data_IF_334217797926
#
_entry.id   IF_334217797926
#
_cell.length_a   1.000
_cell.length_b   1.000
_cell.length_c   1.000
_cell.angle_alpha   90.00
_cell.angle_beta   90.00
_cell.angle_gamma   90.00
#
_symmetry.space_group_name_H-M   'P 1'
#
loop_
_entity.id
_entity.type
_entity.pdbx_description
1 polymer ?
#
# COMPACT_ATOMS: atom_id res chain seq x y z
N UNK A 1 46.86 31.18 -44.79
CA UNK A 1 46.28 30.47 -45.02
C UNK A 1 45.22 29.38 -44.51
N UNK A 2 44.10 29.56 -43.89
CA UNK A 2 43.37 28.11 -43.62
C UNK A 2 43.05 27.26 -44.35
N UNK A 3 43.21 25.80 -43.84
CA UNK A 3 43.00 25.00 -44.66
C UNK A 3 41.71 24.80 -43.49
N UNK A 4 40.07 24.33 -43.85
CA UNK A 4 39.45 24.11 -43.02
C UNK A 4 38.78 22.01 -43.18
N UNK A 5 39.25 21.59 -41.87
CA UNK A 5 38.97 20.63 -41.68
C UNK A 5 37.70 20.37 -41.51
N UNK A 6 36.89 19.68 -42.91
CA UNK A 6 35.18 19.32 -42.65
C UNK A 6 35.54 18.08 -41.77
N UNK A 7 34.68 18.62 -40.73
CA UNK A 7 34.23 17.03 -39.18
C UNK A 7 32.95 16.76 -39.82
N UNK A 8 32.67 15.92 -40.74
CA UNK A 8 31.40 15.56 -40.93
C UNK A 8 30.53 14.85 -39.71
N UNK A 9 30.10 15.60 -39.00
CA UNK A 9 29.34 15.63 -38.12
C UNK A 9 27.96 14.46 -38.62
N UNK A 10 28.86 13.13 -38.70
CA UNK A 10 27.72 11.91 -38.22
C UNK A 10 26.86 11.99 -37.27
N UNK A 11 26.29 12.78 -36.48
CA UNK A 11 25.12 12.62 -35.59
C UNK A 11 24.16 11.84 -35.89
N UNK A 12 24.26 10.51 -35.68
CA UNK A 12 23.29 9.94 -34.35
C UNK A 12 21.55 10.38 -34.70
N UNK A 13 21.14 10.12 -35.97
CA UNK A 13 19.37 9.76 -35.74
C UNK A 13 19.38 8.47 -35.51
N UNK A 14 19.54 8.35 -34.31
CA UNK A 14 19.27 7.44 -33.19
C UNK A 14 17.42 8.19 -33.15
N UNK A 15 16.65 8.05 -33.74
CA UNK A 15 15.49 8.22 -34.25
C UNK A 15 15.24 7.35 -33.11
N UNK A 16 15.14 7.11 -31.88
CA UNK A 16 13.78 6.43 -30.89
C UNK A 16 12.47 6.82 -31.06
N UNK A 17 12.30 6.29 -32.55
CA UNK A 17 10.66 5.49 -32.62
C UNK A 17 10.14 4.91 -31.22
N UNK A 18 10.27 5.57 -30.39
CA UNK A 18 9.53 5.39 -29.05
C UNK A 18 8.07 5.36 -29.67
N UNK A 19 7.66 3.87 -29.98
CA UNK A 19 6.64 3.64 -30.69
C UNK A 19 5.65 4.12 -29.65
N UNK A 20 4.95 5.50 -29.92
CA UNK A 20 3.97 5.67 -29.15
C UNK A 20 2.73 4.80 -28.41
N UNK A 21 3.09 4.56 -27.40
CA UNK A 21 1.72 3.59 -26.61
C UNK A 21 0.18 4.13 -27.20
N UNK A 22 -0.07 3.03 -27.14
CA UNK A 22 -1.37 2.14 -27.75
C UNK A 22 -2.38 2.82 -26.91
N UNK A 23 -3.62 3.20 -26.78
CA UNK A 23 -4.46 3.70 -26.06
C UNK A 23 -4.97 2.80 -25.08
N UNK A 24 -4.79 1.40 -25.61
CA UNK A 24 -4.62 0.05 -24.66
C UNK A 24 -3.47 -0.06 -23.88
N UNK A 25 -2.41 0.29 -24.11
CA UNK A 25 -1.45 0.00 -23.56
C UNK A 25 -1.42 1.08 -22.26
N UNK A 26 -1.71 2.10 -22.61
CA UNK A 26 -2.02 3.60 -21.87
C UNK A 26 -3.07 3.05 -20.51
N UNK A 27 -4.40 2.59 -21.01
CA UNK A 27 -5.34 2.29 -20.14
C UNK A 27 -4.83 1.27 -19.16
N UNK A 28 -3.73 0.15 -19.76
CA UNK A 28 -3.03 -0.80 -18.91
C UNK A 28 -2.49 -0.86 -17.82
N UNK A 29 -1.74 1.08 -18.37
CA UNK A 29 -0.81 1.08 -17.11
C UNK A 29 -1.51 2.17 -16.15
N UNK A 30 -2.94 2.58 -16.80
CA UNK A 30 -3.60 3.37 -15.81
C UNK A 30 -3.78 2.49 -14.48
N UNK A 31 -4.60 1.14 -14.86
CA UNK A 31 -4.45 -0.22 -13.94
C UNK A 31 -3.60 -0.44 -12.76
N UNK A 32 -2.19 -0.87 -13.59
CA UNK A 32 -1.33 -0.63 -12.94
C UNK A 32 -1.39 0.08 -11.49
N UNK A 33 -1.33 1.18 -12.29
CA UNK A 33 -1.08 2.74 -11.25
C UNK A 33 -1.56 2.54 -10.16
N UNK A 34 -2.80 2.51 -10.46
CA UNK A 34 -4.01 2.14 -9.43
C UNK A 34 -4.01 1.21 -8.59
N UNK A 35 -3.72 -0.32 -8.90
CA UNK A 35 -3.40 -1.15 -8.04
C UNK A 35 -2.31 -0.78 -7.55
N UNK A 36 -1.04 -0.34 -7.56
CA UNK A 36 0.21 0.22 -7.07
C UNK A 36 -0.10 1.14 -5.70
N UNK A 37 -1.06 1.99 -6.34
CA UNK A 37 -1.73 3.22 -5.11
C UNK A 37 -2.74 2.47 -4.07
N UNK A 38 -3.65 1.55 -4.21
CA UNK A 38 -4.75 0.91 -3.61
C UNK A 38 -3.33 0.03 -2.43
N UNK A 39 -2.53 -0.26 -2.89
CA UNK A 39 -1.66 -1.35 -2.25
C UNK A 39 -1.09 -0.40 -1.09
N UNK A 40 -0.51 0.97 -1.63
CA UNK A 40 0.39 2.02 -1.20
C UNK A 40 -0.96 2.13 0.27
N UNK A 41 -2.00 2.48 -0.21
CA UNK A 41 -2.91 3.48 0.81
C UNK A 41 -3.13 2.29 2.13
N UNK A 42 -3.41 0.74 1.75
CA UNK A 42 -3.39 -0.42 2.80
C UNK A 42 -2.43 -0.65 3.40
N UNK A 43 -1.07 -0.14 3.10
CA UNK A 43 0.32 -0.64 4.00
C UNK A 43 -0.10 0.81 4.77
N UNK A 44 -0.38 1.85 4.27
CA UNK A 44 -0.13 2.99 5.11
C UNK A 44 -1.70 3.25 6.26
N UNK A 45 -2.86 2.59 5.81
CA UNK A 45 -4.12 2.64 6.75
C UNK A 45 -3.96 1.46 7.82
N UNK A 46 -2.79 0.29 7.28
CA UNK A 46 -2.32 -0.98 8.30
C UNK A 46 -1.79 0.14 9.21
N UNK A 47 -0.31 0.42 8.57
CA UNK A 47 0.67 1.38 9.84
C UNK A 47 0.29 2.23 10.29
N UNK A 48 -1.09 3.40 10.46
CA UNK A 48 -1.74 4.18 10.79
C UNK A 48 -2.67 3.73 11.96
N UNK A 49 -3.23 2.89 11.45
CA UNK A 49 -4.07 2.00 12.71
C UNK A 49 -3.37 1.27 13.69
N UNK A 50 -2.07 0.68 13.56
CA UNK A 50 -1.38 -0.32 14.52
C UNK A 50 -0.95 0.62 15.44
N UNK A 51 -0.49 2.10 14.90
CA UNK A 51 0.22 3.20 15.20
C UNK A 51 -0.96 3.93 16.62
N UNK A 52 -2.14 4.37 15.91
CA UNK A 52 -3.12 4.51 17.07
C UNK A 52 -3.81 3.40 17.94
N UNK A 53 -3.75 2.21 17.68
CA UNK A 53 -4.62 1.42 18.95
C UNK A 53 -3.06 0.28 18.92
N UNK A 54 -1.84 0.27 19.33
CA UNK A 54 -1.30 -0.56 19.57
C UNK A 54 -1.43 -1.82 19.99
N UNK A 55 -3.02 -1.36 20.89
CA UNK A 55 -3.61 -3.13 21.72
C UNK A 55 -4.66 -3.58 20.87
N UNK A 56 -4.72 -3.11 19.57
CA UNK A 56 -6.04 -3.85 19.00
C UNK A 56 -4.98 -5.10 17.95
N UNK A 57 -4.25 -4.53 17.50
CA UNK A 57 -3.75 -5.61 16.81
C UNK A 57 -3.09 -6.70 17.22
N UNK A 58 -3.36 -7.24 18.73
CA UNK A 58 -2.71 -7.98 19.50
C UNK A 58 -4.45 -8.52 20.05
N UNK A 59 -5.50 -8.24 19.50
CA UNK A 59 -6.32 -8.72 20.33
C UNK A 59 -8.07 -9.27 19.19
N UNK A 60 -6.98 -9.70 17.91
CA UNK A 60 -7.51 -10.36 16.54
C UNK A 60 -7.61 -11.95 17.45
N UNK A 61 -6.35 -12.19 18.07
CA UNK A 61 -6.61 -13.56 18.39
C UNK A 61 -7.31 -14.13 19.96
N UNK A 62 -7.93 -13.43 20.58
CA UNK A 62 -8.38 -13.42 21.82
C UNK A 62 -9.86 -13.90 22.34
N UNK A 63 -10.16 -15.21 21.29
CA UNK A 63 -11.43 -15.64 21.48
C UNK A 63 -11.08 -16.76 22.56
N UNK A 64 -10.06 -17.23 23.32
CA UNK A 64 -9.99 -17.89 24.40
C UNK A 64 -8.93 -16.92 25.72
N UNK A 65 -9.32 -16.51 26.60
CA UNK A 65 -8.44 -15.95 27.56
C UNK A 65 -9.47 -15.29 28.49
N UNK A 66 -10.04 -15.40 28.93
CA UNK A 66 -10.99 -14.90 30.13
C UNK A 66 -10.81 -15.56 31.23
N UNK A 67 -8.99 -14.67 31.98
CA UNK A 67 -9.00 -14.86 33.15
C UNK A 67 -8.08 -13.55 33.85
N UNK A 68 -8.68 -12.85 34.10
CA UNK A 68 -8.81 -11.92 35.33
C UNK A 68 -7.18 -12.26 36.18
N UNK A 69 -6.27 -11.13 36.25
CA UNK A 69 -5.25 -11.20 37.12
C UNK A 69 -5.49 -11.31 38.43
N UNK A 70 -6.14 -12.54 39.38
CA UNK A 70 -5.77 -12.34 40.66
C UNK A 70 -4.89 -12.40 41.60
N UNK A 71 -4.69 -10.53 42.48
CA UNK A 71 -4.02 -10.61 43.20
C UNK A 71 -3.54 -11.76 44.30
N UNK A 72 -1.98 -11.76 44.39
CA UNK A 72 -1.78 -13.16 45.68
C UNK A 72 -0.12 -13.16 45.58
N UNK A 73 0.93 -12.39 46.07
CA UNK A 73 1.55 -12.68 47.52
C UNK A 73 2.74 -13.53 47.12
N UNK A 74 3.71 -13.77 46.87
CA UNK A 74 5.04 -14.03 47.64
C UNK A 74 5.27 -14.99 47.95
N UNK A 75 6.54 -16.13 46.93
CA UNK A 75 7.48 -16.86 47.51
C UNK A 75 8.77 -16.83 46.70
N UNK A 76 10.01 -17.02 47.08
CA UNK A 76 11.25 -17.27 46.18
C UNK A 76 11.61 -18.59 47.32
N UNK A 77 12.45 -19.62 46.65
CA UNK A 77 13.67 -19.73 46.58
C UNK A 77 14.04 -20.98 45.17
N UNK A 78 15.18 -20.56 44.82
CA UNK A 78 16.31 -21.41 44.11
C UNK A 78 15.92 -22.73 43.56
N UNK A 79 16.56 -23.11 41.98
CA UNK A 79 17.76 -23.71 42.03
C UNK A 79 17.84 -23.96 40.47
N UNK A 80 19.47 -23.87 39.98
CA UNK A 80 20.51 -24.38 39.26
C UNK A 80 20.23 -25.76 38.25
N UNK A 81 20.22 -25.74 36.59
CA UNK A 81 21.38 -25.84 36.45
C UNK A 81 22.14 -26.21 34.80
N UNK A 82 22.86 -25.37 34.31
CA UNK A 82 23.45 -26.13 33.04
C UNK A 82 23.34 -27.08 32.09
N UNK A 83 23.79 -26.49 30.81
CA UNK A 83 24.34 -27.39 29.51
C UNK A 83 23.70 -28.52 29.16
N UNK A 84 23.72 -28.41 26.95
CA UNK A 84 24.78 -28.59 26.95
C UNK A 84 23.94 -29.07 25.26
N UNK A 85 25.25 -28.40 24.36
CA UNK A 85 25.41 -28.58 22.84
C UNK A 85 25.35 -30.15 22.47
N UNK A 86 24.59 -30.53 20.93
CA UNK A 86 25.14 -31.38 20.53
C UNK A 86 24.39 -30.98 18.87
N UNK A 87 25.00 -31.31 18.02
CA UNK A 87 24.49 -31.42 16.53
C UNK A 87 25.14 -32.80 16.63
N UNK A 88 24.40 -33.38 15.43
CA UNK A 88 24.63 -34.52 14.45
C UNK A 88 23.38 -34.76 13.58
N UNK A 89 23.27 -34.97 12.04
CA UNK A 89 22.79 -35.11 11.10
C UNK A 89 22.62 -37.36 11.55
N UNK A 90 21.67 -37.57 10.61
CA UNK A 90 21.20 -39.27 10.50
C UNK A 90 20.44 -39.28 9.52
N UNK A 91 20.51 -39.77 8.36
CA UNK A 91 19.34 -39.87 7.16
C UNK A 91 19.09 -41.70 8.12
N UNK A 92 17.81 -42.05 7.69
CA UNK A 92 17.12 -43.01 8.01
C UNK A 92 15.50 -43.15 7.25
N UNK A 93 15.06 -43.87 6.78
CA UNK A 93 13.79 -43.99 6.51
C UNK A 93 13.52 -45.02 7.02
N UNK A 94 12.30 -45.33 7.84
CA UNK A 94 11.57 -46.05 8.10
C UNK A 94 10.06 -46.33 8.81
N UNK A 95 8.70 -46.36 7.71
CA UNK A 95 7.47 -46.33 8.02
C UNK A 95 6.61 -47.17 9.21
N UNK A 96 6.47 -46.00 10.08
CA UNK A 96 5.08 -46.77 10.91
C UNK A 96 4.19 -45.83 11.71
N UNK A 97 3.18 -45.37 11.81
CA UNK A 97 2.63 -44.86 12.69
C UNK A 97 2.43 -44.52 14.15
N UNK A 98 2.54 -43.42 14.94
CA UNK A 98 2.14 -43.06 16.31
C UNK A 98 2.36 -41.73 16.04
N UNK A 99 1.32 -41.39 16.48
CA UNK A 99 1.10 -40.09 16.94
C UNK A 99 2.24 -38.27 16.77
N UNK A 100 2.47 -38.18 15.87
CA UNK A 100 4.00 -37.49 15.60
C UNK A 100 3.37 -35.82 16.04
N UNK A 101 3.33 -35.64 17.02
CA UNK A 101 3.48 -33.73 17.58
C UNK A 101 4.95 -33.54 17.31
N UNK A 102 5.06 -33.03 15.94
CA UNK A 102 6.24 -32.50 15.29
C UNK A 102 6.20 -31.01 15.96
N UNK A 103 7.10 -30.20 16.63
CA UNK A 103 6.81 -28.87 17.07
C UNK A 103 6.50 -28.25 15.76
N UNK A 104 4.70 -27.83 16.37
CA UNK A 104 4.27 -27.04 15.59
C UNK A 104 4.40 -25.50 16.14
N UNK A 105 5.32 -24.85 15.38
CA UNK A 105 5.43 -23.46 15.78
C UNK A 105 3.90 -22.92 15.88
N UNK A 106 3.95 -22.98 17.25
CA UNK A 106 3.00 -22.12 17.46
C UNK A 106 3.07 -20.74 17.36
N UNK A 107 4.20 -19.99 17.72
CA UNK A 107 4.72 -19.24 18.55
C UNK A 107 5.65 -18.05 16.99
N UNK A 108 5.15 -18.63 16.05
CA UNK A 108 5.41 -17.08 14.81
C UNK A 108 4.05 -16.24 14.97
N UNK A 109 5.11 -15.49 15.95
CA UNK A 109 5.02 -14.15 16.39
C UNK A 109 4.33 -13.08 15.89
N UNK A 110 3.02 -12.79 15.44
CA UNK A 110 2.09 -11.58 15.02
C UNK A 110 2.45 -10.76 16.05
N UNK A 111 3.16 -10.69 16.93
CA UNK A 111 3.52 -9.59 18.01
C UNK A 111 3.53 -8.30 16.67
N UNK A 112 3.22 -7.46 16.43
CA UNK A 112 3.19 -6.58 16.10
C UNK A 112 3.91 -5.54 17.31
N UNK A 113 4.88 -5.23 16.51
CA UNK A 113 5.88 -4.36 17.23
C UNK A 113 5.03 -3.09 17.14
N UNK A 114 4.54 -2.25 18.94
CA UNK A 114 3.96 -1.17 18.38
C UNK A 114 5.31 0.10 17.86
N UNK A 115 4.46 0.30 16.42
CA UNK A 115 4.99 1.32 15.97
C UNK A 115 5.38 2.50 16.55
N UNK A 116 6.56 3.11 16.84
CA UNK A 116 6.65 4.20 16.88
C UNK A 116 6.51 5.26 16.20
N UNK A 117 6.95 6.41 16.82
CA UNK A 117 6.25 7.57 16.18
C UNK A 117 7.28 8.11 14.93
N UNK A 118 9.10 7.78 14.98
CA UNK A 118 9.49 7.73 14.10
C UNK A 118 9.67 6.70 12.97
N UNK A 119 8.94 5.61 12.76
CA UNK A 119 8.82 4.74 12.34
C UNK A 119 7.32 4.99 11.40
N UNK A 120 6.25 5.98 12.16
CA UNK A 120 5.47 6.19 11.38
C UNK A 120 5.90 7.34 10.28
N UNK A 121 6.63 8.34 10.99
CA UNK A 121 7.25 9.31 10.04
C UNK A 121 7.31 8.82 9.26
N UNK A 122 8.67 7.74 9.01
CA UNK A 122 9.52 7.14 8.05
C UNK A 122 8.29 6.51 7.13
N UNK A 123 7.43 5.89 7.00
CA UNK A 123 6.51 5.14 6.59
C UNK A 123 5.58 6.01 6.04
N UNK A 124 5.60 7.45 6.20
CA UNK A 124 5.08 8.23 6.11
C UNK A 124 5.17 9.06 4.64
N UNK A 125 6.58 9.70 5.28
CA UNK A 125 7.33 9.56 4.32
C UNK A 125 7.59 8.90 2.80
N UNK A 126 7.86 7.39 2.65
CA UNK A 126 7.84 6.38 2.03
C UNK A 126 6.76 6.71 1.07
N UNK A 127 5.28 6.46 2.04
CA UNK A 127 4.18 6.21 1.63
C UNK A 127 3.90 7.68 0.34
N UNK A 128 4.19 8.74 1.03
CA UNK A 128 3.94 10.24 0.20
C UNK A 128 4.48 10.39 -1.01
N UNK A 129 6.22 10.25 -1.19
CA UNK A 129 6.82 9.75 -2.19
C UNK A 129 6.53 8.61 -3.18
N UNK A 130 5.78 7.59 -2.91
CA UNK A 130 5.11 6.69 -3.48
C UNK A 130 3.71 7.16 -3.97
N UNK A 131 3.34 7.79 -3.47
CA UNK A 131 2.00 8.11 -3.65
C UNK A 131 2.36 9.37 -5.21
N UNK A 132 3.04 10.81 -4.85
CA UNK A 132 3.47 11.51 -5.85
C UNK A 132 3.97 10.92 -7.30
N UNK A 133 4.98 9.59 -6.99
CA UNK A 133 5.08 8.86 -8.39
C UNK A 133 4.47 8.68 -9.10
N UNK A 134 3.43 7.97 -8.01
CA UNK A 134 1.94 7.28 -9.10
C UNK A 134 0.98 8.20 -9.66
N UNK A 135 1.05 9.55 -8.93
CA UNK A 135 0.42 10.72 -9.35
C UNK A 135 1.09 11.18 -11.05
N UNK A 136 2.73 11.62 -10.79
CA UNK A 136 3.34 11.88 -12.15
C UNK A 136 3.06 10.56 -13.15
N UNK A 137 3.12 9.30 -12.54
CA UNK A 137 3.02 8.15 -13.78
C UNK A 137 1.51 8.71 -14.53
N UNK A 138 0.67 8.53 -13.61
CA UNK A 138 -0.47 9.30 -14.16
C UNK A 138 -0.85 10.25 -14.89
N UNK A 139 -0.02 11.30 -14.53
CA UNK A 139 0.09 12.66 -15.43
C UNK A 139 0.61 12.34 -16.76
N UNK A 140 1.35 11.71 -16.47
CA UNK A 140 2.37 11.37 -17.71
C UNK A 140 1.32 10.15 -18.73
N UNK A 141 0.57 8.96 -18.70
CA UNK A 141 -0.36 8.97 -18.49
C UNK A 141 -1.63 9.45 -19.64
N UNK A 142 -2.16 10.44 -18.99
CA UNK A 142 -3.20 11.56 -19.28
C UNK A 142 -2.73 12.37 -20.50
N UNK A 143 -1.11 12.43 -20.55
CA UNK A 143 -0.65 13.55 -21.59
C UNK A 143 -0.84 12.49 -22.93
N UNK A 144 -0.20 11.50 -23.12
CA UNK A 144 0.33 10.45 -24.12
C UNK A 144 -1.59 10.39 -24.59
N UNK A 145 -2.49 9.99 -23.76
CA UNK A 145 -3.81 9.82 -24.02
C UNK A 145 -4.30 11.08 -24.95
N UNK A 146 -3.95 11.92 -24.43
CA UNK A 146 -4.50 13.88 -25.15
C UNK A 146 -3.95 13.89 -26.62
N UNK A 147 -2.66 13.01 -27.00
CA UNK A 147 -2.36 13.27 -27.81
C UNK A 147 -2.15 11.81 -28.76
N UNK A 148 -2.92 10.74 -28.38
CA UNK A 148 -3.85 9.62 -28.81
C UNK A 148 -4.59 9.82 -29.85
N UNK A 149 -4.90 8.53 -30.50
CA UNK A 149 -6.11 8.38 -31.05
C UNK A 149 -7.16 8.72 -30.39
N UNK A 150 -7.51 8.41 -29.05
CA UNK A 150 -8.64 8.36 -28.33
C UNK A 150 -8.29 9.40 -27.14
N UNK A 151 -8.62 10.59 -27.12
CA UNK A 151 -8.18 11.74 -26.31
C UNK A 151 -9.31 11.81 -25.31
N UNK A 152 -10.43 11.42 -25.86
CA UNK A 152 -11.63 10.96 -24.45
C UNK A 152 -11.31 10.38 -23.50
N UNK A 153 -10.22 9.72 -23.83
CA UNK A 153 -9.48 8.53 -22.40
C UNK A 153 -8.71 9.39 -21.27
N UNK A 154 -8.21 10.61 -21.79
CA UNK A 154 -7.43 11.18 -20.96
C UNK A 154 -8.03 12.14 -20.02
N UNK A 155 -9.38 12.67 -20.45
CA UNK A 155 -10.70 13.24 -19.69
C UNK A 155 -10.92 12.14 -18.38
N UNK A 156 -10.85 10.64 -18.85
CA UNK A 156 -11.22 9.84 -17.81
C UNK A 156 -10.48 9.88 -16.90
N UNK A 157 -9.05 9.81 -17.52
CA UNK A 157 -7.67 9.99 -16.55
C UNK A 157 -7.62 11.33 -15.14
N UNK A 158 -8.02 12.16 -16.29
CA UNK A 158 -8.19 13.45 -15.24
C UNK A 158 -9.39 13.51 -14.13
N UNK A 159 -10.30 12.95 -14.39
CA UNK A 159 -11.31 12.75 -13.28
C UNK A 159 -10.96 11.61 -12.02
N UNK A 160 -9.84 10.44 -12.62
CA UNK A 160 -9.66 9.91 -11.76
C UNK A 160 -8.68 10.85 -10.54
N UNK A 161 -7.46 11.46 -11.28
CA UNK A 161 -6.35 12.18 -10.35
C UNK A 161 -7.47 13.05 -9.82
N UNK A 162 -8.48 13.77 -10.59
CA UNK A 162 -9.06 15.00 -9.34
C UNK A 162 -9.49 13.95 -8.12
N UNK A 163 -10.31 12.99 -7.97
CA UNK A 163 -10.92 12.38 -7.57
C UNK A 163 -9.94 11.85 -6.45
N UNK A 164 -8.68 11.73 -6.83
CA UNK A 164 -7.64 10.95 -5.34
C UNK A 164 -7.14 12.23 -5.28
N UNK A 165 -6.63 12.90 -5.71
CA UNK A 165 -6.24 13.92 -5.13
C UNK A 165 -7.47 14.79 -3.67
N UNK A 166 -8.86 14.73 -3.76
CA UNK A 166 -9.61 15.38 -2.80
C UNK A 166 -9.79 13.79 -1.61
N UNK A 167 -9.42 12.60 -1.93
CA UNK A 167 -9.39 11.30 -1.54
C UNK A 167 -8.33 11.58 -0.37
N UNK A 168 -7.08 11.96 -0.89
CA UNK A 168 -5.81 12.08 0.09
C UNK A 168 -5.67 13.27 0.67
N UNK A 169 -6.50 14.17 0.58
CA UNK A 169 -6.78 15.58 1.67
C UNK A 169 -7.49 15.14 2.67
N UNK A 170 -8.81 14.46 1.71
CA UNK A 170 -9.93 14.17 3.29
C UNK A 170 -9.11 13.09 3.95
N UNK A 171 -8.40 11.83 3.96
CA UNK A 171 -7.76 10.94 4.84
C UNK A 171 -6.62 12.00 5.29
N UNK A 172 -5.77 12.34 5.27
CA UNK A 172 -4.67 13.27 5.17
C UNK A 172 -5.43 14.45 6.84
N UNK A 173 -6.04 14.57 6.54
CA UNK A 173 -6.84 15.77 7.66
C UNK A 173 -7.83 14.74 8.87
N UNK A 174 -8.45 13.81 8.35
CA UNK A 174 -8.68 12.76 9.24
C UNK A 174 -7.82 12.29 10.05
N UNK A 175 -6.72 11.77 9.58
CA UNK A 175 -5.62 11.32 9.86
C UNK A 175 -4.95 12.40 11.07
N UNK A 176 -4.72 13.42 10.34
CA UNK A 176 -4.09 14.68 11.48
C UNK A 176 -4.94 14.73 12.65
N UNK A 177 -6.28 15.09 12.20
CA UNK A 177 -7.57 15.14 13.58
C UNK A 177 -7.61 13.89 14.26
N UNK A 178 -7.29 12.77 13.85
CA UNK A 178 -7.10 11.68 14.87
C UNK A 178 -5.93 11.30 15.75
N UNK A 179 -5.04 11.95 15.17
CA UNK A 179 -3.87 11.91 15.97
C UNK A 179 -3.85 13.05 17.34
N UNK A 180 -4.70 13.97 17.34
CA UNK A 180 -5.30 15.34 17.86
C UNK A 180 -5.97 15.11 18.91
N UNK A 181 -6.82 14.02 18.36
CA UNK A 181 -7.63 13.79 19.36
C UNK A 181 -7.39 12.50 20.41
N UNK A 182 -6.16 11.85 20.19
CA UNK A 182 -5.70 11.03 20.49
C UNK A 182 -4.96 11.13 21.94
N UNK A 183 -4.78 12.91 21.98
CA UNK A 183 -4.20 13.34 23.62
C UNK A 183 -4.97 14.12 24.18
N UNK A 184 -6.42 14.05 23.79
CA UNK A 184 -6.96 14.97 24.73
C UNK A 184 -8.66 13.96 24.56
N UNK A 185 -9.09 14.56 25.49
CA UNK A 185 -10.52 13.50 25.93
C UNK A 185 -11.51 14.44 25.56
N UNK A 186 -11.57 15.41 25.16
CA UNK A 186 -12.28 16.90 25.19
C UNK A 186 -13.06 17.05 23.79
N UNK A 187 -13.05 16.30 23.09
CA UNK A 187 -12.49 16.91 21.10
C UNK A 187 -14.22 16.42 21.13
N UNK A 188 -15.50 16.63 21.24
CA UNK A 188 -16.61 16.01 20.49
C UNK A 188 -16.79 16.80 19.22
N UNK A 189 -16.26 18.10 19.01
CA UNK A 189 -16.45 18.60 17.36
C UNK A 189 -15.60 17.99 16.71
N UNK A 190 -14.28 17.62 16.61
CA UNK A 190 -13.56 17.24 15.87
C UNK A 190 -13.18 15.53 15.92
N UNK A 191 -14.37 14.64 16.34
CA UNK A 191 -15.13 13.66 16.73
C UNK A 191 -15.81 13.16 15.57
N UNK A 192 -16.79 14.25 15.82
CA UNK A 192 -18.22 14.86 14.35
C UNK A 192 -17.26 14.82 13.09
N UNK A 193 -16.18 16.05 12.81
CA UNK A 193 -15.28 16.12 11.87
C UNK A 193 -14.57 15.03 11.13
N UNK A 194 -14.19 14.27 12.22
CA UNK A 194 -13.35 12.81 11.98
C UNK A 194 -14.54 12.05 11.17
N UNK A 195 -16.11 11.82 11.63
CA UNK A 195 -16.89 11.00 10.97
C UNK A 195 -17.58 11.63 9.91
N UNK A 196 -17.41 12.91 9.09
CA UNK A 196 -17.58 13.48 7.96
C UNK A 196 -16.88 13.14 7.39
N UNK A 197 -15.66 13.02 7.80
CA UNK A 197 -14.27 13.05 6.94
C UNK A 197 -14.76 11.51 6.00
N UNK A 198 -14.62 10.35 6.95
CA UNK A 198 -15.00 9.39 7.04
C UNK A 198 -16.19 8.78 5.71
N UNK A 199 -16.99 9.62 6.15
CA UNK A 199 -18.16 9.38 4.84
C UNK A 199 -17.73 9.94 4.12
N UNK A 200 -16.76 10.91 3.20
CA UNK A 200 -16.81 11.55 2.21
C UNK A 200 -15.34 10.69 1.52
N UNK A 201 -14.34 10.14 2.32
CA UNK A 201 -13.59 9.03 2.06
C UNK A 201 -14.29 7.82 1.41
N UNK A 202 -15.14 7.29 1.63
CA UNK A 202 -15.90 6.25 1.10
C UNK A 202 -16.36 6.39 0.05
N UNK A 203 -16.67 8.16 -0.07
CA UNK A 203 -17.82 8.52 -1.45
C UNK A 203 -16.99 9.01 -2.15
N UNK A 204 -15.47 9.23 -2.04
CA UNK A 204 -14.51 9.06 -3.04
C UNK A 204 -14.03 8.10 -3.39
N UNK A 205 -14.11 6.72 -2.62
CA UNK A 205 -13.33 5.93 -3.18
C UNK A 205 -14.21 5.12 -3.85
N UNK A 206 -15.87 5.40 -3.99
CA UNK A 206 -17.03 4.54 -4.53
C UNK A 206 -16.79 5.36 -5.69
N UNK A 207 -16.46 6.65 -5.64
CA UNK A 207 -16.34 6.78 -7.29
C UNK A 207 -14.96 6.56 -7.79
N UNK A 208 -14.21 6.60 -7.50
CA UNK A 208 -12.64 5.93 -7.36
C UNK A 208 -13.08 4.51 -8.45
N UNK A 209 -13.88 3.79 -7.79
CA UNK A 209 -14.33 2.39 -8.24
C UNK A 209 -15.26 2.69 -9.32
N UNK A 210 -15.92 3.67 -9.59
CA UNK A 210 -16.77 3.44 -10.75
C UNK A 210 -15.72 4.42 -11.88
N UNK A 211 -14.82 4.82 -12.16
CA UNK A 211 -13.91 5.70 -13.06
C UNK A 211 -12.78 4.85 -12.83
N UNK A 212 -12.32 3.59 -12.16
CA UNK A 212 -11.63 2.65 -12.59
C UNK A 212 -12.93 1.06 -13.48
N UNK A 213 -13.66 1.32 -12.92
CA UNK A 213 -14.64 0.32 -13.71
C UNK A 213 -14.87 0.96 -15.52
N UNK A 214 -15.11 2.12 -15.92
CA UNK A 214 -14.99 2.89 -16.90
C UNK A 214 -14.18 2.29 -17.18
N UNK A 215 -12.71 2.90 -17.27
CA UNK A 215 -11.15 2.62 -17.74
C UNK A 215 -11.25 0.95 -18.20
N UNK A 216 -11.51 -0.36 -17.17
CA UNK A 216 -11.74 -1.65 -17.43
C UNK A 216 -12.95 -1.89 -18.95
N UNK A 217 -14.06 -1.05 -18.99
CA UNK A 217 -14.65 -1.04 -19.98
C UNK A 217 -14.53 -0.38 -21.24
N UNK A 218 -13.87 0.87 -21.22
CA UNK A 218 -12.89 1.04 -22.25
C UNK A 218 -12.29 0.36 -22.83
N UNK A 219 -11.07 -0.13 -21.81
CA UNK A 219 -10.33 -1.34 -22.34
C UNK A 219 -10.45 -2.33 -22.84
N UNK A 220 -11.78 -3.00 -22.64
CA UNK A 220 -12.22 -4.26 -23.37
C UNK A 220 -12.86 -3.69 -24.85
N UNK A 221 -13.60 -2.18 -24.89
CA UNK A 221 -14.48 -2.16 -26.06
C UNK A 221 -13.00 -1.74 -26.50
N UNK A 222 -11.84 -1.46 -26.59
CA UNK A 222 -10.56 -0.85 -27.84
C UNK A 222 -9.90 -2.66 -27.94
N UNK A 223 -10.30 -3.76 -27.26
CA UNK A 223 -9.45 -5.19 -27.47
C UNK A 223 -10.18 -5.88 -28.44
N UNK A 224 -12.07 -5.45 -28.78
CA UNK A 224 -12.83 -5.79 -29.69
C UNK A 224 -12.43 -5.52 -30.80
N UNK A 225 -11.96 -6.30 -32.41
CA UNK A 225 -11.81 -6.20 -33.67
C UNK A 225 -12.83 -4.87 -34.16
N UNK A 226 -12.33 -3.79 -34.13
CA UNK A 226 -13.31 -2.96 -34.99
C UNK A 226 -13.55 -3.63 -36.05
N UNK A 227 -15.07 -3.90 -36.28
CA UNK A 227 -15.73 -4.05 -37.47
C UNK A 227 -16.17 -3.21 -37.83
N UNK A 228 -14.83 -2.58 -38.63
CA UNK A 228 -15.25 -1.90 -40.21
C UNK A 228 -13.72 -1.80 -41.00
#
# INVERSE_FOLDING_TARGET
MPEATSTDINDTNHVDNATASTPLELLKAVKEVQERRIAIWREYDDAFNTFLDPSSSSSSSSFLSNTKPVNGSLNIPFSSSSSSQSVSHSWSIQDQTVENNGPRCVDCSNTTVPISENLLVQILQITTQALIECGHRLRTIQTELNHSSAPKLGLLVDKIQINENKLLRCIVHRDQLRKLTLNSDQHQHEKSTITQLDQQVNLFRQQLSELIQDVYAESVELQLPQAS
#
